data_IF_347447275958
#
_entry.id   IF_347447275958
#
_cell.length_a   1.000
_cell.length_b   1.000
_cell.length_c   1.000
_cell.angle_alpha   90.00
_cell.angle_beta   90.00
_cell.angle_gamma   90.00
#
_symmetry.space_group_name_H-M   'P 1'
#
loop_
_entity.id
_entity.type
_entity.pdbx_description
1 polymer ?
#
# COMPACT_ATOMS: atom_id res chain seq x y z
N UNK A 1 19.56 -25.41 -24.98
CA UNK A 1 19.29 -24.19 -25.32
C UNK A 1 17.76 -23.60 -25.60
N UNK A 2 17.10 -24.60 -24.90
CA UNK A 2 14.85 -24.47 -25.31
C UNK A 2 14.63 -23.40 -24.31
N UNK A 3 14.88 -23.69 -23.13
CA UNK A 3 14.58 -23.00 -22.08
C UNK A 3 15.15 -21.26 -22.09
N UNK A 4 15.94 -20.97 -22.77
CA UNK A 4 16.39 -19.48 -22.77
C UNK A 4 15.36 -18.96 -24.51
N UNK A 5 15.36 -19.85 -25.46
CA UNK A 5 14.52 -19.21 -26.66
C UNK A 5 12.84 -19.05 -26.18
N UNK A 6 12.54 -20.02 -25.39
CA UNK A 6 11.09 -19.97 -24.78
C UNK A 6 11.00 -18.95 -24.02
N UNK A 7 11.84 -18.15 -22.93
CA UNK A 7 11.95 -17.33 -22.16
C UNK A 7 11.61 -16.11 -23.12
N UNK A 8 12.53 -16.31 -23.96
CA UNK A 8 12.42 -15.10 -25.12
C UNK A 8 11.21 -14.65 -25.73
N UNK A 9 10.67 -15.59 -25.96
CA UNK A 9 9.48 -15.79 -26.92
C UNK A 9 8.42 -14.96 -26.18
N UNK A 10 8.16 -15.48 -24.71
CA UNK A 10 7.18 -15.50 -24.35
C UNK A 10 7.29 -14.07 -24.04
N UNK A 11 8.51 -13.31 -23.51
CA UNK A 11 8.42 -11.76 -23.05
C UNK A 11 8.21 -11.13 -24.14
N UNK A 12 8.47 -11.48 -24.95
CA UNK A 12 7.81 -10.89 -26.54
C UNK A 12 6.71 -10.77 -26.55
N UNK A 13 6.07 -11.41 -26.08
CA UNK A 13 4.62 -12.11 -26.59
C UNK A 13 4.04 -11.32 -25.39
N UNK A 14 4.43 -11.09 -23.89
CA UNK A 14 3.54 -10.27 -22.82
C UNK A 14 4.03 -9.02 -23.35
N UNK A 15 5.77 -8.41 -24.00
CA UNK A 15 5.42 -7.24 -23.82
C UNK A 15 4.43 -6.68 -25.20
N UNK A 16 4.18 -7.61 -26.08
CA UNK A 16 3.42 -6.77 -27.35
C UNK A 16 1.70 -6.78 -26.60
N UNK A 17 1.11 -7.95 -25.74
CA UNK A 17 0.02 -7.57 -25.15
C UNK A 17 -0.43 -6.74 -24.37
N UNK A 18 1.01 -6.16 -23.42
CA UNK A 18 0.92 -5.09 -22.30
C UNK A 18 0.70 -4.03 -23.32
N UNK A 19 1.09 -3.61 -24.81
CA UNK A 19 0.99 -2.33 -25.96
C UNK A 19 2.76 -1.56 -25.33
N UNK A 20 3.26 -2.69 -24.99
CA UNK A 20 4.46 -1.79 -24.08
C UNK A 20 4.74 -1.01 -22.49
N UNK A 21 3.48 -0.96 -22.43
CA UNK A 21 2.64 -0.68 -21.17
C UNK A 21 3.38 -1.07 -20.29
N UNK A 22 5.03 -1.01 -19.45
CA UNK A 22 4.97 -1.88 -18.68
C UNK A 22 5.16 -1.12 -16.92
N UNK A 23 5.17 0.31 -16.89
CA UNK A 23 5.17 0.82 -16.05
C UNK A 23 3.70 0.75 -14.79
N UNK A 24 4.07 0.24 -13.87
CA UNK A 24 2.87 0.20 -13.02
C UNK A 24 3.18 0.95 -11.58
N UNK A 25 2.17 2.16 -11.32
CA UNK A 25 2.09 2.73 -10.19
C UNK A 25 1.74 2.22 -8.68
N UNK A 26 2.35 1.20 -7.88
CA UNK A 26 2.14 0.62 -7.07
C UNK A 26 2.02 1.07 -5.61
N UNK A 27 0.21 1.21 -4.85
CA UNK A 27 0.23 2.23 -3.82
C UNK A 27 1.24 2.05 -2.42
N UNK A 28 2.50 0.83 -2.22
CA UNK A 28 3.27 1.06 -1.25
C UNK A 28 3.63 2.47 -0.70
N UNK A 29 4.34 3.38 -1.42
CA UNK A 29 4.70 5.02 -1.81
C UNK A 29 3.42 5.65 -0.93
N UNK A 30 2.32 5.35 -1.48
CA UNK A 30 1.18 5.95 -1.02
C UNK A 30 0.74 5.89 0.39
N UNK A 31 0.57 4.29 0.61
CA UNK A 31 0.19 3.99 2.25
C UNK A 31 1.10 4.57 2.91
N UNK A 32 2.44 4.65 2.64
CA UNK A 32 3.97 5.36 3.96
C UNK A 32 3.54 7.24 4.20
N UNK A 33 3.03 8.21 2.65
CA UNK A 33 2.67 9.26 2.47
C UNK A 33 1.57 9.34 3.45
N UNK A 34 0.64 9.01 3.09
CA UNK A 34 -1.13 9.23 3.71
C UNK A 34 -0.65 8.90 5.64
N UNK A 35 -0.08 7.77 5.81
CA UNK A 35 -0.01 7.03 7.46
C UNK A 35 0.98 8.62 7.93
N UNK A 36 1.94 9.02 7.29
CA UNK A 36 2.52 10.32 7.75
C UNK A 36 2.31 11.45 7.84
N UNK A 37 1.14 11.96 6.67
CA UNK A 37 0.46 13.01 6.59
C UNK A 37 -0.63 13.11 7.87
N UNK A 38 -1.27 11.92 7.75
CA UNK A 38 -2.27 11.75 9.20
C UNK A 38 -1.43 11.81 10.55
N UNK A 39 0.02 11.64 10.78
CA UNK A 39 0.22 11.60 11.85
C UNK A 39 0.64 10.46 13.06
N UNK A 40 0.43 9.33 12.32
CA UNK A 40 0.12 7.92 12.67
C UNK A 40 1.89 7.71 11.81
N UNK A 41 2.48 7.74 11.48
CA UNK A 41 4.05 7.25 11.76
C UNK A 41 4.54 8.14 12.62
N UNK A 42 5.14 7.19 13.67
CA UNK A 42 6.17 7.31 14.66
C UNK A 42 7.56 7.03 14.53
N UNK A 43 8.96 7.06 14.47
CA UNK A 43 9.95 7.39 14.44
C UNK A 43 10.75 7.37 15.75
N UNK A 44 12.25 6.31 16.01
CA UNK A 44 12.81 5.67 17.07
C UNK A 44 13.48 7.21 17.51
N UNK A 45 13.64 8.50 16.43
CA UNK A 45 14.47 9.24 16.41
C UNK A 45 13.51 10.58 16.74
N UNK A 46 12.20 10.09 16.72
CA UNK A 46 11.46 11.82 17.65
C UNK A 46 11.64 11.34 19.33
N UNK A 47 11.90 12.53 19.37
CA UNK A 47 12.63 12.31 21.24
C UNK A 47 10.58 12.35 22.19
N UNK A 48 10.26 12.74 21.69
CA UNK A 48 8.45 12.83 21.85
C UNK A 48 7.48 11.52 21.83
N UNK A 49 8.35 10.66 20.97
CA UNK A 49 7.38 8.96 20.89
C UNK A 49 8.10 7.95 22.19
N UNK A 50 6.45 7.70 22.34
CA UNK A 50 6.68 6.67 23.45
C UNK A 50 7.12 4.95 22.43
N UNK A 51 7.90 4.24 22.92
CA UNK A 51 8.26 3.08 22.26
C UNK A 51 6.79 2.44 22.07
N UNK A 52 5.19 2.34 22.42
CA UNK A 52 4.37 1.97 22.42
C UNK A 52 3.31 2.46 20.72
N UNK A 53 4.10 3.70 21.12
CA UNK A 53 3.43 4.65 19.60
C UNK A 53 4.39 4.11 18.93
N UNK A 54 5.63 3.86 18.79
CA UNK A 54 6.54 3.34 17.73
C UNK A 54 6.19 1.97 17.29
N UNK A 55 5.72 1.33 18.01
CA UNK A 55 5.56 -0.34 17.87
C UNK A 55 3.98 -0.27 17.19
N UNK A 56 3.02 0.64 17.58
CA UNK A 56 1.56 1.00 16.93
C UNK A 56 1.94 1.25 15.86
N UNK A 57 3.08 2.21 15.39
CA UNK A 57 2.95 2.53 13.81
C UNK A 57 3.73 1.69 13.17
N UNK A 58 4.58 0.76 13.31
CA UNK A 58 5.21 -0.35 12.36
C UNK A 58 4.22 -1.20 12.24
N UNK A 59 2.84 -1.72 13.19
CA UNK A 59 2.11 -3.16 13.16
C UNK A 59 1.00 -2.14 11.85
N UNK A 60 0.66 -1.13 11.88
CA UNK A 60 -0.09 -0.63 11.28
C UNK A 60 0.23 -0.27 10.00
N UNK A 61 1.76 0.41 9.38
CA UNK A 61 2.15 0.07 8.31
C UNK A 61 2.25 -1.04 7.63
N UNK A 62 2.79 -2.22 8.55
CA UNK A 62 3.01 -3.34 8.06
C UNK A 62 2.00 -4.06 7.63
N UNK A 63 0.95 -4.01 8.58
CA UNK A 63 -0.79 -4.69 7.92
C UNK A 63 -1.57 -4.32 7.12
N UNK A 64 -1.48 -2.76 7.02
CA UNK A 64 -1.54 -2.20 5.64
C UNK A 64 -1.04 -2.60 4.26
N UNK A 65 0.40 -2.62 4.24
CA UNK A 65 1.06 -3.06 3.28
C UNK A 65 0.72 -5.04 3.30
N UNK A 66 0.45 -5.87 4.36
CA UNK A 66 -0.06 -6.84 3.92
C UNK A 66 -1.42 -7.31 3.33
N UNK A 67 -2.20 -6.39 3.66
CA UNK A 67 -3.20 -6.18 2.80
C UNK A 67 -3.11 -5.79 1.27
N UNK A 68 -2.42 -5.18 1.48
CA UNK A 68 -1.93 -4.41 -0.80
C UNK A 68 -1.38 -5.89 -1.07
N UNK A 69 -0.36 -6.48 -0.33
CA UNK A 69 0.25 -7.27 -1.25
C UNK A 69 -0.79 -8.66 -1.41
N UNK A 70 -1.72 -8.52 -0.64
CA UNK A 70 -2.63 -9.43 -0.69
C UNK A 70 -4.28 -9.35 -2.00
N UNK A 71 -4.14 -8.17 -1.79
CA UNK A 71 -4.86 -7.12 -3.72
C UNK A 71 -4.13 -7.39 -4.40
N UNK A 72 -2.64 -8.25 -4.19
CA UNK A 72 -2.68 -8.57 -5.93
C UNK A 72 -2.61 -9.95 -6.62
N UNK A 73 -3.28 -11.05 -5.58
CA UNK A 73 -3.70 -11.71 -5.54
C UNK A 73 -5.34 -12.03 -6.27
N UNK A 74 -6.07 -10.36 -6.56
CA UNK A 74 -7.33 -10.16 -7.03
C UNK A 74 -6.79 -9.29 -8.57
N UNK A 75 -7.93 -8.76 -8.67
CA UNK A 75 -8.16 -7.92 -9.98
C UNK A 75 -8.51 -6.23 -9.40
N UNK A 76 -8.50 -6.00 -8.18
CA UNK A 76 -9.04 -4.30 -7.31
C UNK A 76 -7.87 -3.34 -8.20
N UNK A 77 -6.53 -4.22 -9.06
CA UNK A 77 -5.50 -3.04 -9.44
C UNK A 77 -5.89 -2.50 -10.71
N UNK A 78 -6.87 -3.23 -11.17
CA UNK A 78 -7.51 -3.26 -12.93
C UNK A 78 -8.50 -2.22 -12.62
N UNK A 79 -9.19 -2.01 -11.20
CA UNK A 79 -10.80 -1.73 -11.58
C UNK A 79 -10.49 0.16 -10.55
N UNK A 80 -9.50 0.08 -9.74
CA UNK A 80 -9.63 1.48 -8.52
C UNK A 80 -7.88 1.71 -8.83
N UNK A 81 -8.34 3.45 -8.61
CA UNK A 81 -6.79 3.71 -8.37
C UNK A 81 -5.83 3.27 -7.81
N UNK A 82 -4.78 3.64 -7.79
CA UNK A 82 -3.72 3.50 -6.19
C UNK A 82 -3.72 3.98 -5.08
N UNK A 83 -4.58 5.21 -5.18
CA UNK A 83 -4.99 6.09 -3.94
C UNK A 83 -5.85 5.50 -3.02
N UNK A 84 -7.06 5.28 -3.99
CA UNK A 84 -8.12 4.37 -3.22
C UNK A 84 -7.86 2.98 -2.75
N UNK A 85 -6.57 2.44 -3.39
CA UNK A 85 -6.46 1.09 -3.27
C UNK A 85 -5.46 0.97 -1.94
N UNK A 86 -4.76 2.34 -1.81
CA UNK A 86 -3.87 2.61 -0.58
C UNK A 86 -5.04 3.36 1.03
N UNK A 87 -5.77 4.16 0.45
CA UNK A 87 -7.05 4.20 1.84
C UNK A 87 -7.79 2.80 2.38
N UNK A 88 -8.36 2.07 1.46
CA UNK A 88 -9.09 1.00 1.40
C UNK A 88 -7.97 -0.32 2.43
N UNK A 89 -6.36 -0.22 2.24
CA UNK A 89 -5.67 -0.58 2.87
C UNK A 89 -5.10 -0.09 4.52
N UNK A 90 -5.29 1.43 4.52
CA UNK A 90 -5.22 1.58 6.00
C UNK A 90 -6.47 1.60 6.48
N UNK A 91 -7.42 2.36 6.01
CA UNK A 91 -8.71 1.70 6.31
C UNK A 91 -9.20 0.70 7.32
N UNK A 92 -8.60 -0.54 6.85
CA UNK A 92 -9.00 -1.86 6.93
C UNK A 92 -7.64 -1.92 8.63
N UNK A 93 -6.74 -1.93 8.24
CA UNK A 93 -5.70 -2.14 9.09
C UNK A 93 -5.68 -1.23 10.60
N UNK A 94 -6.41 0.10 10.23
CA UNK A 94 -6.67 1.31 11.23
C UNK A 94 -7.78 0.32 12.57
N UNK A 95 -8.51 -0.10 11.98
CA UNK A 95 -9.78 -1.09 12.12
C UNK A 95 -9.51 -2.82 12.98
N UNK A 96 -8.26 -3.14 12.79
CA UNK A 96 -7.99 -4.70 12.87
C UNK A 96 -6.78 -4.60 13.88
N UNK A 97 -5.49 -3.33 13.49
CA UNK A 97 -4.35 -3.53 14.65
C UNK A 97 -4.79 -4.23 16.21
N UNK A 98 -4.35 -4.18 17.08
CA UNK A 98 -4.46 -4.39 18.35
C UNK A 98 -5.18 -3.76 19.13
N UNK A 99 -4.65 -2.29 19.04
CA UNK A 99 -5.06 -1.55 19.56
C UNK A 99 -5.75 -0.27 18.41
N UNK A 100 -7.12 -0.34 17.91
CA UNK A 100 -7.59 0.24 17.30
C UNK A 100 -7.65 1.92 16.80
N UNK A 101 -7.49 2.46 15.67
CA UNK A 101 -6.92 3.83 15.00
C UNK A 101 -8.57 4.48 15.10
N UNK A 102 -8.78 5.24 15.19
CA UNK A 102 -9.92 6.44 14.85
C UNK A 102 -9.11 7.33 13.66
N UNK A 103 -9.73 7.45 12.25
CA UNK A 103 -9.32 8.10 11.22
C UNK A 103 -10.04 9.33 11.29
N UNK A 104 -9.33 10.67 10.84
CA UNK A 104 -10.80 11.55 11.15
C UNK A 104 -11.29 11.80 10.06
N UNK A 105 -12.13 12.06 10.36
CA UNK A 105 -13.89 12.44 9.42
C UNK A 105 -14.26 13.85 9.28
N UNK A 106 -13.81 14.59 9.89
CA UNK A 106 -14.18 15.88 10.01
C UNK A 106 -12.71 16.61 10.48
N UNK A 107 -13.01 17.97 9.38
CA UNK A 107 -14.10 18.83 8.69
C UNK A 107 -14.34 17.97 7.78
N UNK A 108 -13.17 17.54 7.11
CA UNK A 108 -13.87 16.17 6.00
C UNK A 108 -13.46 14.73 6.32
N UNK A 109 -13.62 13.97 5.33
CA UNK A 109 -13.36 12.50 5.62
C UNK A 109 -11.64 12.73 5.09
N UNK A 110 -10.97 12.00 6.02
CA UNK A 110 -9.49 11.74 5.21
C UNK A 110 -8.88 11.63 3.76
N UNK A 111 -9.76 10.68 3.44
CA UNK A 111 -9.54 9.54 2.60
C UNK A 111 -9.76 10.54 0.99
N UNK A 112 -10.40 11.83 1.28
CA UNK A 112 -11.05 12.56 0.15
C UNK A 112 -9.97 13.75 0.10
N UNK A 113 -8.78 13.30 -1.25
CA UNK A 113 -7.58 13.97 -1.78
C UNK A 113 -7.92 14.26 -3.03
#
# INVERSE_FOLDING_TARGET
MDMKNNVIKSERRLLNVLGFVVHVHHPHKLIYIYLHILGLLRKESDPNATKEQINRSKELLQKAWSYMNDGLRTDMFLRYTPETIACACIQLAAKTVAQPVILPKSPFPWFLF
#
